data_IF_918535206543
#
_entry.id   IF_918535206543
#
_cell.length_a   1.000
_cell.length_b   1.000
_cell.length_c   1.000
_cell.angle_alpha   90.00
_cell.angle_beta   90.00
_cell.angle_gamma   90.00
#
_symmetry.space_group_name_H-M   'P 1'
#
loop_
_entity.id
_entity.type
_entity.pdbx_description
1 polymer ?
#
# COMPACT_ATOMS: atom_id res chain seq x y z
N UNK A 1 4.32 -11.70 -12.68
CA UNK A 1 3.39 -12.28 -11.99
C UNK A 1 4.37 -12.76 -10.48
N UNK A 2 5.58 -12.72 -10.56
CA UNK A 2 6.44 -12.97 -9.03
C UNK A 2 5.75 -12.15 -7.88
N UNK A 3 5.75 -10.61 -8.38
CA UNK A 3 5.48 -9.36 -7.50
C UNK A 3 4.03 -9.39 -7.23
N UNK A 4 3.37 -9.99 -7.67
CA UNK A 4 1.64 -10.06 -7.47
C UNK A 4 1.51 -11.21 -6.69
N UNK A 5 1.95 -12.41 -6.77
CA UNK A 5 2.11 -13.58 -6.13
C UNK A 5 2.51 -13.37 -4.37
N UNK A 6 4.00 -12.53 -4.29
CA UNK A 6 4.28 -12.31 -3.07
C UNK A 6 3.58 -10.86 -2.27
N UNK A 7 2.82 -10.06 -2.99
CA UNK A 7 1.91 -9.13 -2.34
C UNK A 7 0.35 -10.33 -2.35
N UNK A 8 -0.17 -10.96 -3.19
CA UNK A 8 -0.75 -11.91 -2.43
C UNK A 8 -1.01 -12.47 -0.84
N UNK A 9 0.17 -13.50 -1.07
CA UNK A 9 0.52 -13.91 0.12
C UNK A 9 0.39 -13.16 1.09
N UNK A 10 1.40 -12.32 1.54
CA UNK A 10 1.57 -11.22 2.13
C UNK A 10 0.17 -10.68 2.89
N UNK A 11 -0.90 -10.43 1.96
CA UNK A 11 -2.62 -9.42 1.79
C UNK A 11 -3.13 -10.50 2.57
N UNK A 12 -2.99 -11.34 2.38
CA UNK A 12 -3.75 -13.06 2.90
C UNK A 12 -3.12 -13.06 4.18
N UNK A 13 -1.90 -13.31 5.02
CA UNK A 13 -1.75 -13.05 6.24
C UNK A 13 -2.00 -12.23 6.73
N UNK A 14 -1.82 -10.74 6.75
CA UNK A 14 -2.96 -9.50 7.20
C UNK A 14 -3.99 -9.71 7.28
N UNK A 15 -4.63 -10.28 6.19
CA UNK A 15 -6.45 -10.22 6.47
C UNK A 15 -6.91 -11.66 7.34
N UNK A 16 -6.02 -12.47 7.37
CA UNK A 16 -5.98 -13.38 8.80
C UNK A 16 -5.81 -12.54 9.89
N UNK A 17 -4.93 -12.13 10.05
CA UNK A 17 -4.51 -10.95 11.67
C UNK A 17 -6.10 -10.60 11.56
N UNK A 18 -6.35 -10.04 10.83
CA UNK A 18 -7.53 -8.90 10.77
C UNK A 18 -9.35 -9.16 11.22
N UNK A 19 -9.01 -10.90 10.85
CA UNK A 19 -10.44 -11.61 10.78
C UNK A 19 -10.29 -11.97 11.73
N UNK A 20 -9.71 -12.64 12.45
CA UNK A 20 -9.24 -12.80 14.19
C UNK A 20 -9.46 -11.73 15.07
N UNK A 21 -9.09 -10.68 14.53
CA UNK A 21 -9.15 -9.84 15.95
C UNK A 21 -10.80 -9.10 15.61
N UNK A 22 -11.29 -9.32 14.28
CA UNK A 22 -12.88 -9.10 14.44
C UNK A 22 -13.49 -10.36 14.06
N UNK A 23 -13.31 -11.21 14.35
CA UNK A 23 -13.92 -12.68 14.71
C UNK A 23 -15.38 -12.79 13.03
N UNK A 24 -14.35 -12.55 11.80
CA UNK A 24 -15.04 -12.55 10.83
C UNK A 24 -14.53 -12.73 9.82
N UNK A 25 -14.93 -13.90 8.92
CA UNK A 25 -14.04 -14.43 7.77
C UNK A 25 -13.85 -13.53 6.43
N UNK A 26 -13.03 -13.42 5.85
CA UNK A 26 -12.78 -12.99 4.24
C UNK A 26 -12.82 -14.24 3.05
N UNK A 27 -13.77 -13.93 1.90
CA UNK A 27 -13.60 -14.69 1.20
C UNK A 27 -12.14 -14.30 0.21
N UNK A 28 -12.17 -15.54 -0.43
CA UNK A 28 -10.82 -15.92 -1.41
C UNK A 28 -10.76 -14.82 -2.36
N UNK A 29 -11.92 -14.17 -2.92
CA UNK A 29 -12.46 -13.06 -4.03
C UNK A 29 -12.26 -12.07 -3.31
N UNK A 30 -12.51 -11.68 -1.93
CA UNK A 30 -12.12 -10.01 -0.73
C UNK A 30 -10.66 -9.86 -1.15
N UNK A 31 -9.74 -11.05 -0.72
CA UNK A 31 -8.40 -11.35 -0.43
C UNK A 31 -7.62 -11.08 -1.66
N UNK A 32 -8.23 -11.40 -2.96
CA UNK A 32 -7.43 -11.57 -4.20
C UNK A 32 -8.11 -9.67 -4.66
N UNK A 33 -9.24 -9.49 -4.61
CA UNK A 33 -9.21 -8.13 -4.80
C UNK A 33 -8.35 -7.01 -3.94
N UNK A 34 -8.25 -7.21 -2.75
CA UNK A 34 -7.22 -6.17 -1.62
C UNK A 34 -5.65 -6.15 -2.62
N UNK A 35 -5.25 -7.56 -2.39
CA UNK A 35 -3.97 -7.80 -3.22
C UNK A 35 -4.21 -7.09 -4.82
N UNK A 36 -5.12 -7.22 -6.09
CA UNK A 36 -5.07 -6.50 -6.71
C UNK A 36 -4.94 -4.90 -6.65
N UNK A 37 -5.57 -4.38 -5.94
CA UNK A 37 -5.81 -2.58 -5.46
C UNK A 37 -4.65 -2.38 -5.19
N UNK A 38 -3.41 -3.08 -3.69
CA UNK A 38 -2.97 -3.19 -3.34
C UNK A 38 -1.60 -2.71 -4.22
N UNK A 39 -1.86 -3.73 -5.13
CA UNK A 39 -0.63 -3.91 -5.93
C UNK A 39 -0.48 -2.62 -7.34
N UNK A 40 -1.89 -2.68 -7.44
CA UNK A 40 -1.73 -1.10 -8.25
C UNK A 40 -1.45 -0.01 -7.72
N UNK A 41 -2.18 0.13 -6.63
CA UNK A 41 -1.59 1.57 -5.36
C UNK A 41 -0.12 2.10 -5.59
N UNK A 42 0.78 0.59 -5.17
CA UNK A 42 2.39 0.34 -5.13
C UNK A 42 2.63 1.00 -6.25
N UNK A 43 1.96 0.56 -8.01
CA UNK A 43 2.32 1.62 -8.92
C UNK A 43 1.81 3.18 -9.05
N UNK A 44 1.80 3.70 -7.99
CA UNK A 44 1.93 5.09 -7.99
C UNK A 44 3.16 5.70 -7.98
N UNK A 45 3.96 4.99 -8.30
CA UNK A 45 5.38 5.11 -8.47
C UNK A 45 5.70 6.94 -8.86
N UNK A 46 5.01 7.16 -9.49
CA UNK A 46 4.49 8.10 -10.27
C UNK A 46 4.73 9.25 -9.11
N UNK A 47 3.71 9.13 -8.14
CA UNK A 47 3.82 10.40 -7.28
C UNK A 47 5.05 10.68 -6.42
N UNK A 48 5.37 9.63 -6.08
CA UNK A 48 7.30 9.40 -5.38
C UNK A 48 8.08 10.28 -6.06
N UNK A 49 7.90 9.92 -7.02
CA UNK A 49 9.18 10.24 -8.22
C UNK A 49 8.60 11.88 -8.02
N UNK A 50 7.52 12.62 -8.89
CA UNK A 50 7.30 13.74 -8.60
C UNK A 50 7.47 14.67 -7.57
N UNK A 51 7.16 14.19 -6.26
CA UNK A 51 7.32 14.77 -5.13
C UNK A 51 9.10 15.02 -4.93
N UNK A 52 9.65 14.16 -5.45
CA UNK A 52 11.49 13.93 -5.09
C UNK A 52 11.88 15.14 -6.23
N UNK A 53 11.12 15.01 -7.61
CA UNK A 53 11.63 15.93 -8.58
C UNK A 53 11.11 17.69 -8.22
N UNK A 54 9.98 17.29 -7.10
CA UNK A 54 9.35 19.14 -7.45
C UNK A 54 10.75 19.24 -6.52
N UNK A 55 11.16 19.00 -5.50
CA UNK A 55 12.74 19.16 -4.76
C UNK A 55 13.81 18.99 -5.17
N UNK A 56 13.84 18.56 -6.43
CA UNK A 56 15.11 19.07 -7.13
C UNK A 56 16.09 18.11 -6.81
N UNK A 57 15.46 16.54 -6.40
CA UNK A 57 16.57 15.40 -6.20
C UNK A 57 16.03 14.29 -6.82
N UNK A 58 16.66 13.79 -7.23
CA UNK A 58 16.46 12.23 -7.63
C UNK A 58 16.31 10.80 -7.24
N UNK A 59 16.52 11.26 -5.85
CA UNK A 59 16.35 9.91 -4.44
C UNK A 59 15.41 10.30 -3.64
N UNK A 60 14.26 9.91 -3.07
CA UNK A 60 13.41 9.55 -2.45
C UNK A 60 13.55 9.62 -0.93
N UNK A 61 12.97 10.45 -0.04
CA UNK A 61 13.13 10.37 1.43
C UNK A 61 12.05 10.57 1.97
N UNK A 62 12.21 10.06 3.17
CA UNK A 62 10.99 10.26 4.27
C UNK A 62 10.05 11.42 4.17
N UNK A 63 10.50 12.56 4.26
CA UNK A 63 9.31 13.76 3.61
C UNK A 63 8.58 13.36 2.23
N UNK A 64 9.44 12.88 1.50
CA UNK A 64 8.15 12.94 0.12
C UNK A 64 7.38 11.55 0.67
N UNK A 65 7.41 10.73 1.51
CA UNK A 65 6.57 9.80 2.02
C UNK A 65 5.45 10.33 2.79
N UNK A 66 5.99 11.02 4.00
CA UNK A 66 5.13 12.08 4.74
C UNK A 66 4.05 12.93 4.05
N UNK A 67 4.36 13.84 2.88
CA UNK A 67 3.42 14.58 2.07
C UNK A 67 2.56 13.38 0.69
N UNK A 68 2.98 12.43 0.82
CA UNK A 68 1.72 11.55 0.03
C UNK A 68 0.97 11.30 1.34
N UNK A 69 1.29 11.32 2.18
CA UNK A 69 0.21 10.97 3.70
C UNK A 69 -0.61 12.19 3.80
N UNK A 70 -0.28 13.16 3.51
CA UNK A 70 -1.23 14.53 3.70
C UNK A 70 -2.68 15.11 3.46
N UNK A 71 -3.12 14.16 2.67
CA UNK A 71 -4.19 13.92 2.88
C UNK A 71 -5.35 13.26 4.16
N UNK A 72 -4.94 12.41 4.64
CA UNK A 72 -5.53 11.72 5.83
C UNK A 72 -4.60 12.26 7.42
N UNK A 73 -5.34 12.76 8.25
CA UNK A 73 -4.84 13.33 9.34
C UNK A 73 -4.24 12.47 10.15
N UNK A 74 -4.78 11.53 10.15
CA UNK A 74 -4.76 10.17 10.66
C UNK A 74 -3.67 9.33 10.37
N UNK A 75 -2.70 9.63 8.73
CA UNK A 75 -1.86 8.96 8.63
C UNK A 75 -0.76 9.63 8.74
N UNK A 76 -0.85 10.78 8.79
CA UNK A 76 0.31 11.98 9.22
C UNK A 76 1.33 11.26 10.05
N UNK A 77 0.35 11.19 11.05
CA UNK A 77 0.78 11.32 12.58
C UNK A 77 1.87 10.39 12.60
#
# INVERSE_FOLDING_TARGET
QRLKAAVHYTVGCLCQDVAEDKDMQFSKQTIAAISEITFRQCGTEVIFLMLCRHAKRSTVTAEDVKLLARRSNSLVR
#
